data_IF_839491150580
#
_entry.id   IF_839491150580
#
_cell.length_a   1.000
_cell.length_b   1.000
_cell.length_c   1.000
_cell.angle_alpha   90.00
_cell.angle_beta   90.00
_cell.angle_gamma   90.00
#
_symmetry.space_group_name_H-M   'P 1'
#
loop_
_entity.id
_entity.type
_entity.pdbx_description
1 polymer ?
#
# COMPACT_ATOMS: atom_id res chain seq x y z
N UNK A 1 -24.63 6.23 -85.34
CA UNK A 1 -23.04 6.81 -85.08
C UNK A 1 -22.43 5.98 -83.79
N UNK A 2 -21.93 4.74 -84.21
CA UNK A 2 -20.97 4.74 -82.77
C UNK A 2 -19.76 5.75 -82.08
N UNK A 3 -20.46 6.03 -80.54
CA UNK A 3 -19.63 6.65 -79.62
C UNK A 3 -18.61 5.87 -79.09
N UNK A 4 -17.41 5.22 -78.76
CA UNK A 4 -16.34 4.52 -78.04
C UNK A 4 -16.25 5.22 -76.65
N UNK A 5 -16.92 4.43 -76.01
CA UNK A 5 -16.54 4.89 -74.30
C UNK A 5 -15.09 4.51 -74.19
N UNK A 6 -14.38 5.36 -73.55
CA UNK A 6 -13.08 4.76 -72.97
C UNK A 6 -12.82 4.16 -71.94
N UNK A 7 -11.44 3.04 -72.06
CA UNK A 7 -11.25 2.33 -70.64
C UNK A 7 -10.87 2.67 -69.61
N UNK A 8 -11.16 2.76 -68.67
CA UNK A 8 -10.31 3.02 -67.22
C UNK A 8 -9.22 1.90 -66.82
N UNK A 9 -8.64 2.82 -66.14
CA UNK A 9 -7.11 2.22 -65.82
C UNK A 9 -7.85 1.93 -64.37
N UNK A 10 -6.91 0.61 -63.59
CA UNK A 10 -7.03 0.45 -62.53
C UNK A 10 -6.36 1.32 -61.43
N UNK A 11 -7.13 1.19 -60.20
CA UNK A 11 -6.33 2.19 -59.43
C UNK A 11 -4.49 1.35 -58.86
N UNK A 12 -3.51 2.54 -58.66
CA UNK A 12 -2.59 2.29 -57.97
C UNK A 12 -2.34 1.74 -56.91
N UNK A 13 -1.44 0.63 -56.25
CA UNK A 13 -1.29 -0.03 -55.46
C UNK A 13 -0.60 0.95 -53.97
N UNK A 14 -1.62 1.61 -53.56
CA UNK A 14 -0.63 2.49 -52.35
C UNK A 14 0.26 1.14 -51.38
N UNK A 15 1.76 1.72 -51.53
CA UNK A 15 2.14 1.17 -50.87
C UNK A 15 2.28 1.13 -48.92
N UNK A 16 1.99 0.14 -48.79
CA UNK A 16 1.94 0.71 -47.04
C UNK A 16 3.53 0.55 -46.23
N UNK A 17 3.31 1.83 -45.22
CA UNK A 17 5.03 2.30 -45.04
C UNK A 17 4.69 1.01 -43.59
N UNK A 18 5.94 0.16 -43.91
CA UNK A 18 6.62 -1.06 -42.98
C UNK A 18 6.74 0.36 -41.79
N UNK A 19 6.21 -0.81 -40.47
CA UNK A 19 6.61 -0.57 -38.82
C UNK A 19 8.00 -0.18 -38.74
N UNK A 20 7.54 0.76 -38.17
CA UNK A 20 9.55 1.37 -37.71
C UNK A 20 9.25 0.31 -36.54
N UNK A 21 10.36 -0.44 -36.70
CA UNK A 21 10.60 -1.70 -35.41
C UNK A 21 11.91 -0.63 -34.89
N UNK A 22 11.30 0.27 -33.59
CA UNK A 22 11.62 0.83 -32.41
C UNK A 22 12.60 -0.59 -31.62
N UNK A 23 13.96 -1.05 -32.21
CA UNK A 23 15.08 -1.35 -31.19
C UNK A 23 15.09 -0.65 -29.94
N UNK A 24 14.73 -1.34 -28.68
CA UNK A 24 15.02 -0.73 -27.72
C UNK A 24 16.62 -1.42 -27.49
N UNK A 25 17.40 -0.51 -26.91
CA UNK A 25 18.65 -1.65 -26.88
C UNK A 25 18.00 -2.08 -25.39
N UNK A 26 18.81 -3.42 -25.69
CA UNK A 26 19.09 -4.65 -24.19
C UNK A 26 19.72 -3.73 -23.61
N UNK A 27 18.85 -3.24 -22.23
CA UNK A 27 19.83 -2.86 -20.99
C UNK A 27 20.70 -4.23 -20.92
N UNK A 28 21.63 -3.65 -20.61
CA UNK A 28 23.32 -5.11 -19.88
C UNK A 28 22.33 -4.81 -18.90
N UNK A 29 22.17 -5.75 -17.69
CA UNK A 29 21.63 -5.62 -16.43
C UNK A 29 23.22 -4.71 -16.13
N UNK A 30 23.20 -3.66 -15.53
CA UNK A 30 24.17 -3.22 -14.42
C UNK A 30 24.25 -4.49 -13.33
N UNK A 31 25.79 -4.13 -12.61
CA UNK A 31 25.93 -5.00 -11.30
C UNK A 31 24.78 -3.80 -10.22
N UNK A 32 23.84 -5.05 -9.56
CA UNK A 32 22.48 -4.29 -9.33
C UNK A 32 23.66 -3.67 -7.92
N UNK A 33 23.62 -1.89 -7.52
CA UNK A 33 24.12 -2.02 -6.39
C UNK A 33 23.74 -2.53 -4.69
N UNK A 34 24.41 -3.24 -4.66
CA UNK A 34 23.61 -4.03 -3.44
C UNK A 34 23.40 -3.15 -2.56
N UNK A 35 22.08 -3.04 -1.97
CA UNK A 35 21.13 -2.56 -1.18
C UNK A 35 21.37 -2.83 0.31
N UNK A 36 21.69 -2.19 1.50
CA UNK A 36 21.69 -2.45 2.80
C UNK A 36 20.80 -3.58 3.02
N UNK A 37 20.84 -3.82 3.86
CA UNK A 37 20.10 -5.05 4.62
C UNK A 37 18.65 -4.40 4.79
N UNK A 38 17.77 -5.30 5.41
CA UNK A 38 16.47 -4.56 5.36
C UNK A 38 16.73 -4.83 7.45
N UNK A 39 16.18 -3.48 8.22
CA UNK A 39 16.04 -3.65 9.31
C UNK A 39 14.73 -4.63 9.67
N UNK A 40 15.00 -5.92 10.14
CA UNK A 40 14.23 -6.81 10.34
C UNK A 40 15.13 -7.58 11.80
N UNK A 41 15.17 -7.37 12.78
CA UNK A 41 15.70 -7.68 14.19
C UNK A 41 14.50 -9.27 14.59
N UNK A 42 13.55 -8.69 14.61
CA UNK A 42 12.10 -9.70 15.17
C UNK A 42 10.52 -8.93 14.83
N UNK A 43 9.82 -9.91 14.91
CA UNK A 43 8.43 -9.39 14.33
C UNK A 43 8.03 -9.90 16.46
N UNK A 44 7.08 -8.57 16.60
CA UNK A 44 6.55 -8.76 17.69
C UNK A 44 5.53 -8.89 17.19
N UNK A 45 4.47 -9.79 18.05
CA UNK A 45 3.30 -10.35 18.48
C UNK A 45 2.83 -10.08 19.39
N UNK A 46 1.36 -9.24 19.43
CA UNK A 46 0.28 -8.39 20.71
C UNK A 46 -0.67 -9.67 19.88
N UNK A 47 -1.34 -10.26 20.92
CA UNK A 47 -3.38 -10.96 21.04
C UNK A 47 -4.05 -10.18 22.21
N UNK A 48 -5.24 -9.65 22.14
CA UNK A 48 -6.07 -9.42 23.01
C UNK A 48 -6.22 -10.87 23.76
N UNK A 49 -6.15 -10.55 25.04
CA UNK A 49 -6.00 -11.84 25.70
C UNK A 49 -7.77 -12.10 25.87
N UNK A 50 -8.51 -13.21 26.02
CA UNK A 50 -10.35 -13.26 26.21
C UNK A 50 -10.84 -12.67 24.94
N UNK A 51 -10.33 -12.98 23.74
CA UNK A 51 -10.90 -12.04 22.47
C UNK A 51 -12.92 -12.46 22.61
N UNK A 52 -13.77 -11.58 22.63
CA UNK A 52 -15.01 -11.58 22.61
C UNK A 52 -15.34 -12.59 21.95
N UNK A 53 -16.01 -13.74 21.91
CA UNK A 53 -16.54 -15.22 21.25
C UNK A 53 -16.87 -14.87 19.74
N UNK A 54 -16.75 -14.85 19.00
CA UNK A 54 -17.44 -14.70 17.63
C UNK A 54 -18.60 -14.78 17.66
N UNK A 55 -19.61 -13.56 18.08
CA UNK A 55 -21.31 -13.51 17.88
C UNK A 55 -21.50 -14.48 16.78
N UNK A 56 -22.64 -15.22 16.33
CA UNK A 56 -22.96 -14.65 15.49
C UNK A 56 -23.64 -14.19 14.66
N UNK A 57 -24.10 -13.36 15.61
CA UNK A 57 -24.56 -11.64 14.79
C UNK A 57 -23.68 -10.78 13.82
N UNK A 58 -22.19 -11.16 14.54
CA UNK A 58 -20.97 -10.30 13.74
C UNK A 58 -21.26 -10.40 11.94
N UNK A 59 -21.76 -11.16 11.74
CA UNK A 59 -21.58 -10.96 9.93
C UNK A 59 -23.11 -10.15 9.44
N UNK A 60 -24.34 -10.52 10.42
CA UNK A 60 -25.20 -9.43 10.37
C UNK A 60 -25.10 -8.10 10.60
N UNK A 61 -24.07 -8.01 12.01
CA UNK A 61 -23.91 -6.69 11.97
C UNK A 61 -23.00 -5.69 10.97
N UNK A 62 -22.02 -6.58 10.67
CA UNK A 62 -21.30 -6.13 8.82
C UNK A 62 -22.49 -5.80 8.11
N UNK A 63 -23.38 -6.47 7.82
CA UNK A 63 -24.15 -6.45 6.91
C UNK A 63 -24.73 -5.39 7.07
N UNK A 64 -25.34 -5.11 8.01
CA UNK A 64 -26.11 -3.80 8.68
C UNK A 64 -24.95 -2.27 8.70
N UNK A 65 -24.16 -2.38 8.86
CA UNK A 65 -23.14 -1.81 8.55
C UNK A 65 -22.45 -1.00 6.77
N UNK A 66 -22.58 -2.07 6.46
CA UNK A 66 -22.52 -2.33 4.75
C UNK A 66 -23.79 -1.53 3.98
N UNK A 67 -24.59 -1.96 4.18
CA UNK A 67 -26.01 -1.66 3.69
C UNK A 67 -26.17 -0.44 4.20
N UNK A 68 -26.29 0.66 5.24
CA UNK A 68 -25.83 1.80 5.90
C UNK A 68 -25.65 2.52 5.33
N UNK A 69 -24.15 2.40 4.77
CA UNK A 69 -23.29 2.85 4.64
C UNK A 69 -23.79 3.13 2.73
N UNK A 70 -24.83 2.21 2.08
CA UNK A 70 -25.32 2.50 0.72
C UNK A 70 -26.49 3.19 0.50
N UNK A 71 -26.79 3.32 1.83
CA UNK A 71 -28.37 4.46 2.11
C UNK A 71 -29.05 3.81 1.50
N UNK A 72 -29.54 2.42 1.31
CA UNK A 72 -30.46 1.77 0.56
C UNK A 72 -30.81 0.93 0.88
N UNK A 73 -32.15 0.31 2.07
CA UNK A 73 -32.52 -0.70 1.74
C UNK A 73 -32.29 -1.95 0.72
N UNK A 74 -32.13 -3.09 0.94
CA UNK A 74 -32.02 -3.59 -0.51
C UNK A 74 -33.64 -4.07 -1.27
N UNK A 75 -33.66 -4.19 -2.02
CA UNK A 75 -35.28 -4.60 -2.47
C UNK A 75 -35.33 -6.27 -1.65
N UNK A 76 -36.60 -6.71 -1.73
CA UNK A 76 -36.90 -7.48 -1.34
C UNK A 76 -37.04 -8.65 -2.15
N UNK A 77 -36.10 -9.64 -2.23
CA UNK A 77 -35.65 -10.92 -3.53
C UNK A 77 -35.93 -11.91 -2.93
N UNK A 78 -36.00 -13.03 -3.41
CA UNK A 78 -35.51 -14.41 -2.83
C UNK A 78 -34.93 -14.83 -2.13
N UNK A 79 -33.78 -14.09 -2.56
CA UNK A 79 -32.47 -14.16 -2.29
C UNK A 79 -32.82 -13.47 -0.58
N UNK A 80 -32.81 -12.01 -0.13
CA UNK A 80 -33.06 -11.43 0.98
C UNK A 80 -34.11 -12.75 1.92
N UNK A 81 -35.01 -13.45 1.52
CA UNK A 81 -36.45 -14.41 2.02
C UNK A 81 -34.83 -15.57 2.97
N UNK A 82 -33.80 -16.12 2.07
CA UNK A 82 -32.70 -17.32 2.55
C UNK A 82 -32.39 -16.56 4.29
N UNK A 83 -32.21 -17.32 5.42
CA UNK A 83 -31.63 -16.88 6.34
C UNK A 83 -30.01 -17.06 6.45
N UNK A 84 -29.81 -15.35 6.94
CA UNK A 84 -28.16 -14.98 6.80
C UNK A 84 -27.01 -15.79 6.99
N UNK A 85 -27.03 -17.01 7.63
CA UNK A 85 -26.05 -17.97 8.06
C UNK A 85 -26.18 -18.68 6.49
N UNK A 86 -27.23 -18.97 5.98
CA UNK A 86 -26.96 -19.78 4.76
C UNK A 86 -26.53 -18.68 3.32
N UNK A 87 -26.90 -17.54 3.68
CA UNK A 87 -26.58 -16.53 2.27
C UNK A 87 -25.04 -16.58 2.61
N UNK A 88 -24.59 -15.84 3.87
CA UNK A 88 -23.09 -16.19 3.96
C UNK A 88 -22.17 -17.41 3.47
N UNK A 89 -22.96 -18.82 4.11
CA UNK A 89 -22.12 -20.18 3.33
C UNK A 89 -22.36 -19.88 1.87
N UNK A 90 -23.47 -19.59 1.25
CA UNK A 90 -23.56 -19.62 -0.13
C UNK A 90 -22.60 -18.69 -0.55
N UNK A 91 -22.06 -17.41 0.19
CA UNK A 91 -21.23 -16.99 -0.72
C UNK A 91 -19.82 -17.62 -0.47
N UNK A 92 -19.45 -18.08 1.14
CA UNK A 92 -18.21 -18.74 0.90
C UNK A 92 -18.24 -19.63 -0.09
N UNK A 93 -18.79 -20.66 -0.19
CA UNK A 93 -18.80 -21.70 -1.43
C UNK A 93 -18.38 -20.99 -3.02
N UNK A 94 -18.79 -19.88 -3.47
CA UNK A 94 -19.35 -19.21 -4.26
C UNK A 94 -17.37 -19.23 -4.60
N UNK A 95 -17.00 -18.09 -3.22
CA UNK A 95 -15.99 -18.17 -3.26
C UNK A 95 -15.24 -19.14 -3.72
N UNK A 96 -15.16 -19.95 -2.90
CA UNK A 96 -14.06 -21.43 -3.13
C UNK A 96 -14.38 -21.72 -4.30
N UNK A 97 -15.58 -21.87 -5.13
CA UNK A 97 -15.51 -22.55 -6.23
C UNK A 97 -14.64 -21.46 -7.58
N UNK A 98 -14.83 -20.27 -7.10
CA UNK A 98 -14.23 -19.46 -8.17
C UNK A 98 -12.68 -18.81 -8.00
N UNK A 99 -12.47 -19.57 -6.74
CA UNK A 99 -10.93 -18.87 -6.45
C UNK A 99 -9.82 -20.46 -5.75
N UNK A 100 -10.32 -21.51 -5.93
CA UNK A 100 -10.10 -22.97 -5.43
C UNK A 100 -8.47 -22.96 -6.01
N UNK A 101 -8.07 -21.88 -6.86
CA UNK A 101 -6.38 -22.31 -7.61
C UNK A 101 -5.73 -21.18 -6.88
N UNK A 102 -6.24 -20.09 -6.51
CA UNK A 102 -5.60 -18.88 -5.90
C UNK A 102 -5.01 -19.27 -4.70
N UNK A 103 -4.18 -18.85 -4.46
CA UNK A 103 -2.87 -19.07 -3.51
C UNK A 103 -3.37 -18.15 -2.59
N UNK A 104 -2.92 -18.66 -1.37
CA UNK A 104 -3.77 -17.79 0.11
C UNK A 104 -2.49 -16.83 0.60
N UNK A 105 -2.49 -16.12 -0.78
CA UNK A 105 -1.48 -14.85 -0.86
C UNK A 105 -2.20 -14.10 -0.20
N UNK A 106 -2.17 -12.77 0.29
CA UNK A 106 -2.29 -11.40 0.18
C UNK A 106 -3.12 -10.50 -1.08
N UNK A 107 -4.25 -9.94 -0.98
CA UNK A 107 -4.82 -9.34 -2.17
C UNK A 107 -4.50 -7.73 -2.32
N UNK A 108 -3.67 -7.45 -2.70
CA UNK A 108 -3.22 -5.66 -2.68
C UNK A 108 -3.84 -5.08 -3.36
N UNK A 109 -3.77 -4.04 -2.48
CA UNK A 109 -4.79 -2.62 -3.71
C UNK A 109 -3.71 -1.65 -3.67
N UNK A 110 -2.31 -1.89 -3.23
CA UNK A 110 -1.41 -1.27 -3.99
C UNK A 110 -0.99 -1.38 -5.43
N UNK A 111 -0.67 -0.43 -6.21
CA UNK A 111 -0.03 -0.62 -7.77
C UNK A 111 1.13 -0.91 -7.39
N UNK A 112 1.52 -1.54 -8.57
CA UNK A 112 2.31 -2.73 -8.62
C UNK A 112 4.41 -1.93 -8.52
N UNK A 113 4.01 -0.67 -8.79
CA UNK A 113 4.56 0.19 -8.82
C UNK A 113 5.65 0.18 -7.16
N UNK A 114 4.74 0.20 -5.92
CA UNK A 114 5.34 0.57 -4.71
C UNK A 114 5.60 -0.58 -4.22
N UNK A 115 4.89 -1.94 -4.83
CA UNK A 115 5.63 -3.17 -3.99
C UNK A 115 6.57 -4.02 -4.92
N UNK A 116 6.99 -3.32 -5.81
CA UNK A 116 8.02 -4.18 -7.02
C UNK A 116 9.35 -4.29 -6.50
N UNK A 117 9.70 -3.51 -5.55
CA UNK A 117 10.88 -3.34 -5.33
C UNK A 117 11.09 -4.50 -3.94
N UNK A 118 9.95 -5.27 -3.58
CA UNK A 118 10.32 -6.27 -2.43
C UNK A 118 9.35 -7.36 -2.35
N UNK A 119 8.31 -7.26 -2.53
CA UNK A 119 7.44 -8.31 -3.28
C UNK A 119 7.41 -8.68 -4.75
N UNK A 120 7.39 -10.04 -4.65
CA UNK A 120 7.36 -11.29 -6.24
C UNK A 120 5.67 -10.49 -7.25
N UNK A 121 5.50 -11.16 -7.79
CA UNK A 121 4.23 -10.92 -8.42
C UNK A 121 3.53 -12.15 -8.38
N UNK A 122 3.83 -12.93 -7.49
CA UNK A 122 3.77 -14.26 -6.93
C UNK A 122 3.15 -14.17 -6.13
N UNK A 123 3.82 -12.94 -4.92
CA UNK A 123 3.37 -13.12 -2.99
C UNK A 123 1.96 -12.05 -3.28
N UNK A 124 1.43 -11.56 -4.03
CA UNK A 124 0.61 -10.62 -3.70
C UNK A 124 -0.70 -10.73 -4.93
N UNK A 125 -1.63 -10.96 -4.83
CA UNK A 125 -2.68 -10.81 -5.81
C UNK A 125 -3.89 -9.73 -6.15
N UNK A 126 -3.48 -9.13 -6.77
CA UNK A 126 -4.72 -7.68 -7.21
C UNK A 126 -6.05 -8.17 -7.53
N UNK A 127 -6.59 -6.96 -6.58
CA UNK A 127 -7.89 -7.21 -5.99
C UNK A 127 -8.92 -7.51 -7.31
N UNK A 128 -8.50 -7.13 -8.56
CA UNK A 128 -9.57 -7.49 -9.94
C UNK A 128 -9.46 -8.78 -10.11
N UNK A 129 -7.97 -9.50 -9.88
CA UNK A 129 -8.18 -11.36 -9.57
C UNK A 129 -9.16 -11.78 -8.73
N UNK A 130 -9.60 -11.56 -7.94
CA UNK A 130 -10.57 -11.82 -6.96
C UNK A 130 -12.18 -11.33 -7.20
N UNK A 131 -12.08 -10.29 -7.57
CA UNK A 131 -13.76 -9.63 -8.44
C UNK A 131 -13.65 -9.76 -9.53
N UNK A 132 -13.27 -10.44 -10.27
CA UNK A 132 -13.42 -10.56 -11.53
C UNK A 132 -14.56 -11.76 -11.96
N UNK A 133 -13.97 -12.82 -11.14
CA UNK A 133 -14.82 -13.87 -11.10
C UNK A 133 -16.59 -14.25 -10.72
N UNK A 134 -16.08 -12.88 -10.21
CA UNK A 134 -17.39 -12.72 -9.33
C UNK A 134 -18.54 -11.35 -9.94
N UNK A 135 -18.15 -11.25 -11.05
CA UNK A 135 -18.68 -9.59 -11.32
C UNK A 135 -20.27 -10.11 -11.52
N UNK A 136 -20.49 -11.10 -12.11
CA UNK A 136 -21.74 -11.18 -12.50
C UNK A 136 -22.75 -11.17 -11.43
N UNK A 137 -21.94 -12.05 -9.98
CA UNK A 137 -23.09 -12.48 -8.50
C UNK A 137 -23.18 -10.17 -8.31
N UNK A 138 -21.91 -9.45 -8.55
CA UNK A 138 -21.76 -8.26 -8.21
C UNK A 138 -23.02 -7.22 -8.63
N UNK A 139 -23.15 -7.81 -9.74
CA UNK A 139 -23.71 -6.68 -10.96
C UNK A 139 -25.18 -7.11 -10.84
N UNK A 140 -25.99 -8.51 -9.80
CA UNK A 140 -27.17 -8.92 -10.07
C UNK A 140 -28.08 -7.78 -9.12
N UNK A 141 -27.58 -7.77 -8.01
CA UNK A 141 -28.56 -7.03 -7.20
C UNK A 141 -27.88 -6.48 -5.50
N UNK A 142 -28.11 -5.21 -5.15
CA UNK A 142 -27.52 -4.94 -4.04
C UNK A 142 -27.32 -5.69 -2.80
N UNK A 143 -28.33 -7.17 -2.47
CA UNK A 143 -28.34 -7.72 -1.31
C UNK A 143 -27.37 -8.62 -1.88
N UNK A 144 -26.84 -9.33 -2.56
CA UNK A 144 -26.37 -10.13 -3.27
C UNK A 144 -24.86 -9.66 -3.03
N UNK A 145 -24.81 -8.46 -4.04
CA UNK A 145 -23.38 -7.24 -4.38
C UNK A 145 -22.63 -7.20 -2.26
N UNK A 146 -23.73 -7.07 -1.35
CA UNK A 146 -23.14 -6.72 0.35
C UNK A 146 -22.95 -8.00 0.17
N UNK A 147 -23.56 -9.46 0.50
CA UNK A 147 -23.51 -10.66 0.95
C UNK A 147 -21.72 -10.86 -0.05
N UNK A 148 -22.17 -11.04 -1.07
CA UNK A 148 -20.50 -11.32 -2.09
C UNK A 148 -19.69 -10.54 -1.14
N UNK A 149 -19.85 -9.43 -1.66
CA UNK A 149 -18.31 -8.32 -1.05
C UNK A 149 -18.23 -8.87 0.67
N UNK A 150 -18.99 -8.93 1.58
CA UNK A 150 -18.57 -9.27 2.73
C UNK A 150 -17.28 -10.01 2.90
N UNK A 151 -18.37 -11.51 1.93
CA UNK A 151 -17.91 -12.78 2.14
C UNK A 151 -16.31 -12.75 2.07
N UNK A 152 -15.75 -11.56 0.67
CA UNK A 152 -14.62 -11.69 0.40
C UNK A 152 -13.87 -10.89 1.01
N UNK A 153 -14.37 -9.59 2.01
CA UNK A 153 -14.07 -8.63 2.76
C UNK A 153 -13.52 -9.45 4.24
N UNK A 154 -13.94 -10.55 4.10
CA UNK A 154 -13.98 -11.83 5.50
C UNK A 154 -12.73 -12.80 5.20
N UNK A 155 -12.77 -12.93 4.40
CA UNK A 155 -12.10 -14.44 3.77
C UNK A 155 -10.34 -14.12 3.26
N UNK A 156 -10.52 -13.21 2.87
CA UNK A 156 -8.98 -12.57 2.20
C UNK A 156 -8.52 -11.47 3.64
N UNK A 157 -7.14 -11.76 3.59
CA UNK A 157 -6.17 -10.90 3.76
C UNK A 157 -5.86 -9.62 2.67
N UNK A 158 -5.85 -8.69 2.88
CA UNK A 158 -5.49 -7.09 2.23
C UNK A 158 -4.51 -6.40 2.48
N UNK A 159 -3.68 -6.13 1.78
CA UNK A 159 -2.27 -5.35 1.63
C UNK A 159 -2.28 -3.98 1.08
N UNK A 160 -1.91 -3.57 1.90
CA UNK A 160 -1.59 -1.83 1.20
C UNK A 160 0.07 -1.04 1.74
N UNK A 161 0.21 -0.26 0.93
CA UNK A 161 1.37 0.79 1.11
C UNK A 161 1.37 1.78 1.05
N UNK A 162 1.36 2.77 2.10
CA UNK A 162 1.47 4.09 2.78
C UNK A 162 2.78 4.51 2.44
N UNK A 163 3.28 5.28 1.20
CA UNK A 163 4.32 5.52 0.43
C UNK A 163 4.47 7.05 0.67
N UNK A 164 5.23 8.36 0.48
CA UNK A 164 5.34 9.51 -0.04
C UNK A 164 4.44 9.55 -1.33
N UNK A 165 4.36 8.84 -2.17
CA UNK A 165 4.00 9.02 -3.15
C UNK A 165 2.43 8.31 -3.94
N UNK A 166 1.75 8.15 -2.64
CA UNK A 166 0.54 7.25 -2.75
C UNK A 166 -0.48 8.59 -2.90
N UNK A 167 -1.64 8.61 -3.38
CA UNK A 167 -2.59 9.00 -3.20
C UNK A 167 -3.46 8.40 -4.09
N UNK A 168 -5.13 9.80 -3.23
CA UNK A 168 -6.26 9.15 -4.11
C UNK A 168 -6.27 8.81 -5.68
N UNK A 169 -5.18 10.01 -6.80
CA UNK A 169 -5.29 9.86 -8.11
C UNK A 169 -4.50 8.57 -8.66
N UNK A 170 -3.61 8.18 -7.72
CA UNK A 170 -2.39 7.72 -8.14
C UNK A 170 -2.40 6.23 -7.65
N UNK A 171 -3.22 5.91 -6.78
CA UNK A 171 -3.56 4.71 -5.77
C UNK A 171 -5.07 4.92 -5.20
N UNK A 172 -5.87 5.01 -6.03
CA UNK A 172 -7.40 5.10 -5.35
C UNK A 172 -8.12 3.58 -4.55
N UNK A 173 -7.06 2.72 -4.75
CA UNK A 173 -7.43 1.60 -3.81
C UNK A 173 -7.04 1.17 -2.83
N UNK A 174 -5.85 1.75 -2.82
CA UNK A 174 -5.08 2.01 -1.65
C UNK A 174 -5.30 2.90 -0.57
N UNK A 175 -6.54 4.18 -0.96
CA UNK A 175 -6.60 5.55 -0.55
C UNK A 175 -8.35 5.00 -0.07
N UNK A 176 -9.22 5.61 -1.49
CA UNK A 176 -10.34 5.55 -1.23
C UNK A 176 -11.03 4.45 -1.36
N UNK A 177 -11.25 3.47 -1.91
CA UNK A 177 -11.26 1.97 -1.53
C UNK A 177 -11.12 0.98 -0.21
N UNK A 178 -10.01 1.16 -0.20
CA UNK A 178 -9.28 1.05 1.09
C UNK A 178 -9.98 1.42 2.62
N UNK A 179 -10.26 3.19 2.45
CA UNK A 179 -11.36 3.51 3.19
C UNK A 179 -12.39 3.38 3.67
N UNK A 180 -13.16 3.27 2.15
CA UNK A 180 -14.72 2.76 2.37
C UNK A 180 -15.05 1.35 2.85
N UNK A 181 -13.77 0.37 2.44
CA UNK A 181 -14.12 -0.86 2.78
C UNK A 181 -13.55 -1.37 4.26
N UNK A 182 -12.17 -0.53 4.35
CA UNK A 182 -11.45 -1.43 5.14
C UNK A 182 -12.06 -1.46 6.36
N UNK A 183 -13.07 -0.56 7.46
CA UNK A 183 -14.29 -0.74 8.70
C UNK A 183 -14.89 -2.49 8.58
N UNK A 184 -14.61 -3.21 7.27
CA UNK A 184 -15.86 -4.18 6.91
C UNK A 184 -14.34 -5.54 7.13
N UNK A 185 -12.92 -4.96 6.77
CA UNK A 185 -12.08 -6.45 6.94
C UNK A 185 -11.83 -7.04 8.16
N UNK A 186 -11.62 -8.38 7.74
CA UNK A 186 -11.04 -8.90 9.34
C UNK A 186 -9.93 -8.96 9.44
N UNK A 187 -8.57 -9.02 8.48
CA UNK A 187 -7.61 -8.88 8.13
C UNK A 187 -7.24 -8.25 7.11
N UNK A 188 -5.73 -7.31 7.73
CA UNK A 188 -5.22 -5.89 6.70
C UNK A 188 -3.51 -6.26 7.48
N UNK A 189 -2.80 -6.01 6.07
CA UNK A 189 -1.53 -6.01 6.08
C UNK A 189 -1.21 -4.38 5.71
N UNK A 190 -0.43 -3.44 6.57
CA UNK A 190 -0.77 -1.94 6.40
C UNK A 190 1.34 -1.60 6.14
N UNK A 191 1.65 -1.76 5.05
CA UNK A 191 3.50 -1.57 4.95
C UNK A 191 3.64 0.18 5.10
N UNK A 192 4.61 0.57 5.73
CA UNK A 192 4.55 1.74 5.68
C UNK A 192 6.19 1.63 5.08
N UNK A 193 6.31 2.55 3.84
CA UNK A 193 7.24 2.84 2.97
C UNK A 193 8.61 3.83 3.88
N UNK A 194 9.34 3.83 4.35
CA UNK A 194 10.47 4.21 4.71
C UNK A 194 11.82 4.16 3.94
N UNK A 195 11.59 3.33 2.45
CA UNK A 195 12.89 3.07 2.10
C UNK A 195 13.05 4.40 0.78
N UNK A 196 12.20 5.34 1.01
CA UNK A 196 11.76 6.66 -0.06
C UNK A 196 12.45 7.77 -0.22
N UNK A 197 12.97 8.72 -0.22
CA UNK A 197 12.70 9.70 -0.29
C UNK A 197 14.61 10.24 0.65
N UNK A 198 14.22 11.55 1.98
CA UNK A 198 14.94 10.78 2.78
C UNK A 198 15.54 9.79 3.23
N UNK A 199 14.97 8.92 3.67
CA UNK A 199 15.40 7.67 3.92
C UNK A 199 15.89 6.69 3.00
N UNK A 200 15.94 6.84 1.63
CA UNK A 200 16.46 5.80 0.72
C UNK A 200 17.87 5.68 0.92
N UNK A 201 18.42 4.32 0.28
CA UNK A 201 19.67 3.75 0.30
C UNK A 201 20.44 4.45 0.21
N UNK A 202 20.45 5.67 -1.37
CA UNK A 202 21.55 6.46 -1.80
C UNK A 202 21.97 7.25 -1.08
N UNK A 203 23.39 7.63 -0.76
CA UNK A 203 23.69 8.23 0.33
C UNK A 203 23.39 10.02 -0.17
N UNK A 204 23.10 10.57 -1.58
CA UNK A 204 22.22 11.57 -1.93
C UNK A 204 20.87 11.52 -1.20
N UNK A 205 19.87 10.73 -0.74
CA UNK A 205 19.38 10.79 0.03
C UNK A 205 18.84 11.41 0.74
N UNK A 206 20.22 11.57 1.62
CA UNK A 206 20.03 12.80 2.61
C UNK A 206 19.76 14.12 2.23
N UNK A 207 19.94 14.47 0.89
CA UNK A 207 19.00 15.69 0.82
C UNK A 207 17.87 16.15 0.21
N UNK A 208 17.29 14.47 0.34
CA UNK A 208 15.66 14.85 0.40
C UNK A 208 15.16 15.09 1.65
N UNK A 209 14.05 15.58 1.70
CA UNK A 209 13.10 15.05 3.26
C UNK A 209 12.47 13.65 2.89
N UNK A 210 12.34 13.38 4.46
CA UNK A 210 11.87 12.09 4.46
C UNK A 210 10.41 11.79 3.88
N UNK A 211 9.22 13.08 3.72
CA UNK A 211 8.16 13.09 3.01
C UNK A 211 7.05 12.05 4.76
N UNK A 212 7.78 12.08 5.59
CA UNK A 212 6.83 11.50 6.60
C UNK A 212 5.25 11.78 6.65
N UNK A 213 5.04 13.82 6.36
CA UNK A 213 3.87 14.71 6.30
C UNK A 213 3.03 13.64 5.89
N UNK A 214 3.36 13.24 4.26
CA UNK A 214 2.65 12.52 3.43
C UNK A 214 2.15 11.39 4.03
N UNK A 215 3.04 10.70 4.50
CA UNK A 215 2.36 9.06 5.54
C UNK A 215 1.62 8.85 6.50
N UNK A 216 1.99 10.34 7.15
CA UNK A 216 1.10 10.22 8.70
C UNK A 216 -0.30 10.95 7.85
N UNK A 217 -0.92 11.56 6.98
CA UNK A 217 -1.76 11.84 6.25
C UNK A 217 -2.98 10.56 5.97
N UNK A 218 -1.39 9.89 5.25
CA UNK A 218 -2.53 8.50 4.71
C UNK A 218 -2.91 7.24 6.57
N UNK A 219 -2.18 7.96 6.97
CA UNK A 219 -2.02 7.11 8.46
C UNK A 219 -3.29 7.57 9.20
N UNK A 220 -3.86 8.91 9.32
CA UNK A 220 -4.58 9.55 9.64
C UNK A 220 -6.08 9.45 8.89
N UNK A 221 -5.98 9.04 7.49
CA UNK A 221 -7.07 8.52 6.90
C UNK A 221 -7.59 7.42 7.13
N UNK A 222 -6.78 6.57 7.23
CA UNK A 222 -6.67 5.03 7.19
C UNK A 222 -7.41 4.88 9.08
N UNK A 223 -7.09 6.02 9.72
CA UNK A 223 -7.01 5.50 11.22
C UNK A 223 -9.19 5.99 11.64
N UNK A 224 -9.24 7.64 10.75
CA UNK A 224 -10.27 7.88 10.73
C UNK A 224 -11.62 7.19 9.93
N UNK A 225 -11.06 6.33 9.13
CA UNK A 225 -11.31 4.95 8.14
C UNK A 225 -11.93 4.02 9.41
N UNK A 226 -11.11 3.51 9.85
CA UNK A 226 -11.14 2.24 10.86
C UNK A 226 -11.81 2.77 11.90
N UNK A 227 -11.73 3.94 12.57
CA UNK A 227 -12.62 4.04 13.55
C UNK A 227 -14.39 4.19 13.51
N UNK A 228 -14.54 3.81 12.36
CA UNK A 228 -15.94 3.98 12.02
C UNK A 228 -16.37 2.29 12.17
N UNK A 229 -15.57 1.39 12.50
CA UNK A 229 -15.75 0.05 12.85
C UNK A 229 -16.32 0.27 13.73
N UNK A 230 -17.41 -0.75 14.27
CA UNK A 230 -17.72 -0.99 15.47
C UNK A 230 -17.18 -1.51 16.27
N UNK A 231 -17.38 -1.55 17.31
CA UNK A 231 -16.21 -2.02 18.65
C UNK A 231 -16.55 -3.45 18.57
N UNK A 232 -17.69 -4.14 18.49
CA UNK A 232 -18.11 -5.29 19.06
C UNK A 232 -17.61 -6.15 17.40
N UNK A 233 -17.03 -5.36 16.53
CA UNK A 233 -16.41 -5.75 15.45
C UNK A 233 -14.72 -5.79 15.15
N UNK A 234 -14.23 -6.15 16.05
CA UNK A 234 -12.52 -5.77 15.80
C UNK A 234 -11.88 -5.97 14.62
N UNK A 235 -11.04 -5.49 14.02
CA UNK A 235 -10.13 -6.01 13.01
C UNK A 235 -9.41 -7.24 13.75
N UNK A 236 -9.25 -8.45 13.34
CA UNK A 236 -8.94 -9.92 13.68
C UNK A 236 -7.32 -9.55 13.80
N UNK A 237 -7.14 -9.16 12.65
CA UNK A 237 -5.62 -9.35 12.50
C UNK A 237 -4.79 -8.04 11.43
N UNK A 238 -4.53 -6.81 12.47
CA UNK A 238 -3.72 -5.49 11.76
C UNK A 238 -1.88 -6.71 11.86
N UNK A 239 -1.21 -6.62 10.59
CA UNK A 239 0.04 -6.96 10.33
C UNK A 239 0.84 -5.15 9.80
N UNK A 240 1.33 -4.71 10.67
CA UNK A 240 2.19 -3.32 10.31
C UNK A 240 3.58 -3.77 9.92
N UNK A 241 3.70 -3.28 8.80
CA UNK A 241 5.31 -3.75 8.03
C UNK A 241 5.97 -1.97 7.98
N UNK A 242 6.86 -2.48 8.39
CA UNK A 242 7.84 -0.82 8.33
C UNK A 242 9.07 -1.21 7.61
N UNK A 243 9.21 -0.92 6.02
CA UNK A 243 9.78 -0.80 4.87
C UNK A 243 10.77 0.09 5.22
N UNK A 244 11.90 -0.02 6.09
CA UNK A 244 12.99 0.33 6.33
C UNK A 244 14.58 -0.23 5.99
N UNK A 245 15.45 0.38 5.71
CA UNK A 245 17.30 -0.42 5.51
C UNK A 245 17.35 -0.14 7.25
N UNK A 246 18.50 -0.78 7.56
CA UNK A 246 19.41 -1.03 8.78
C UNK A 246 21.01 -0.45 8.56
N UNK A 247 20.90 0.10 9.66
CA UNK A 247 22.08 0.62 10.05
C UNK A 247 22.59 2.16 9.66
N UNK A 248 23.58 2.31 9.09
CA UNK A 248 23.90 3.93 8.37
C UNK A 248 24.81 3.73 7.07
N UNK A 249 24.33 5.05 6.28
CA UNK A 249 24.37 5.18 5.00
C UNK A 249 25.97 5.28 5.45
N UNK A 250 27.14 4.92 4.50
CA UNK A 250 28.86 5.04 4.05
C UNK A 250 28.76 7.13 3.96
N UNK A 251 29.33 7.44 4.65
CA UNK A 251 29.67 8.86 4.31
C UNK A 251 30.56 9.04 3.25
N UNK A 252 29.91 9.77 2.34
CA UNK A 252 30.31 10.14 1.05
C UNK A 252 32.09 10.90 1.66
N UNK A 253 33.23 10.64 1.80
CA UNK A 253 34.11 11.37 2.02
C UNK A 253 34.53 11.57 0.32
N UNK A 254 33.92 12.66 0.34
CA UNK A 254 34.77 13.52 -0.76
C UNK A 254 36.15 13.85 -0.09
N UNK A 255 37.24 13.20 -0.13
CA UNK A 255 38.43 13.73 0.15
C UNK A 255 38.57 14.93 -1.07
N UNK A 256 38.87 16.35 -0.50
CA UNK A 256 38.72 17.68 -1.26
C UNK A 256 40.45 17.02 -1.85
N UNK A 257 40.68 16.47 -2.74
CA UNK A 257 41.98 16.22 -3.36
C UNK A 257 41.58 16.11 -4.73
N UNK A 258 41.88 17.66 -5.89
CA UNK A 258 41.67 16.95 -7.59
C UNK A 258 40.42 17.71 -7.80
N UNK A 259 40.06 19.55 -8.18
CA UNK A 259 39.72 19.66 -8.92
C UNK A 259 40.36 19.50 -10.32
N UNK A 260 39.86 18.80 -11.20
CA UNK A 260 39.79 18.93 -12.46
C UNK A 260 39.19 17.99 -13.35
N UNK A 261 38.39 18.66 -14.27
CA UNK A 261 37.69 17.67 -15.70
C UNK A 261 36.65 17.15 -15.12
N UNK A 262 35.05 17.43 -15.22
CA UNK A 262 34.02 16.93 -15.25
C UNK A 262 34.00 16.82 -17.01
N UNK A 263 33.43 15.66 -17.24
CA UNK A 263 32.65 15.95 -19.01
C UNK A 263 30.99 15.91 -18.56
N UNK A 264 30.36 17.02 -18.83
CA UNK A 264 28.77 17.37 -18.87
C UNK A 264 28.23 16.21 -19.48
N UNK A 265 27.77 15.51 -18.85
CA UNK A 265 26.49 14.41 -19.59
C UNK A 265 25.20 14.82 -19.59
N UNK A 266 24.56 16.13 -19.82
CA UNK A 266 23.47 16.48 -19.68
C UNK A 266 22.28 15.25 -20.41
N UNK A 267 21.41 14.27 -19.75
CA UNK A 267 20.73 13.53 -20.58
C UNK A 267 19.36 14.15 -19.53
N UNK A 268 19.22 15.20 -19.91
CA UNK A 268 17.62 15.59 -19.68
C UNK A 268 16.54 15.52 -21.07
N UNK A 269 16.07 14.48 -21.46
CA UNK A 269 15.44 14.62 -22.81
C UNK A 269 14.36 15.47 -22.70
N UNK A 270 14.34 16.33 -23.40
CA UNK A 270 13.57 17.69 -23.96
C UNK A 270 12.16 16.79 -24.56
N UNK A 271 11.06 16.65 -24.51
CA UNK A 271 9.97 17.10 -25.19
C UNK A 271 8.87 17.36 -25.01
N UNK A 272 8.65 18.81 -24.75
CA UNK A 272 7.60 19.58 -24.65
C UNK A 272 7.38 21.06 -25.91
N UNK A 273 7.37 20.98 -27.46
CA UNK A 273 6.89 21.94 -28.20
C UNK A 273 5.70 21.27 -28.91
N UNK A 274 4.53 21.85 -28.38
CA UNK A 274 3.15 22.24 -29.24
C UNK A 274 2.20 22.22 -28.00
N UNK A 275 1.09 23.19 -27.65
CA UNK A 275 1.12 24.88 -28.25
C UNK A 275 0.82 25.79 -28.09
N UNK A 276 1.65 26.78 -28.08
CA UNK A 276 1.17 28.48 -27.92
C UNK A 276 0.33 28.53 -29.04
N UNK A 277 -1.24 28.91 -28.62
CA UNK A 277 -1.71 29.52 -29.33
C UNK A 277 -2.76 30.35 -28.66
N UNK A 278 -3.05 31.33 -28.42
CA UNK A 278 -4.08 32.37 -27.97
C UNK A 278 -5.24 32.31 -28.55
N UNK A 279 -6.95 32.62 -27.85
CA UNK A 279 -8.11 32.70 -27.87
C UNK A 279 -8.94 33.38 -26.50
N UNK A 280 -8.18 35.02 -26.19
CA UNK A 280 -9.31 35.65 -25.20
C UNK A 280 -10.71 35.81 -26.15
N UNK A 281 -12.15 35.88 -25.22
CA UNK A 281 -13.36 36.25 -25.44
C UNK A 281 -14.15 35.46 -23.97
N UNK A 282 -14.47 35.59 -23.37
CA UNK A 282 -15.43 36.48 -23.26
C UNK A 282 -16.63 35.91 -22.70
N UNK A 283 -17.12 36.28 -21.08
CA UNK A 283 -18.49 36.44 -20.21
C UNK A 283 -19.27 35.39 -20.32
N UNK A 284 -19.54 34.70 -19.60
CA UNK A 284 -21.19 34.78 -19.07
C UNK A 284 -21.03 34.22 -17.52
N UNK A 285 -21.57 34.61 -16.15
CA UNK A 285 -21.32 34.33 -15.37
C UNK A 285 -22.71 33.05 -14.34
N UNK A 286 -22.29 31.80 -13.93
CA UNK A 286 -23.07 32.07 -12.69
C UNK A 286 -22.42 31.63 -11.36
N UNK A 287 -23.01 31.89 -10.31
CA UNK A 287 -22.53 31.72 -9.07
C UNK A 287 -22.25 30.25 -8.84
N UNK A 288 -20.98 29.87 -7.57
CA UNK A 288 -21.30 29.08 -6.39
C UNK A 288 -19.99 29.63 -5.35
N UNK A 289 -20.05 30.01 -4.50
CA UNK A 289 -19.58 30.32 -3.15
C UNK A 289 -18.70 28.43 -2.84
N UNK A 290 -16.94 28.95 -3.48
CA UNK A 290 -16.57 27.96 -2.78
C UNK A 290 -15.10 28.69 -1.83
N UNK A 291 -15.88 28.58 -0.32
CA UNK A 291 -14.82 29.23 0.41
C UNK A 291 -13.23 29.28 0.61
N UNK A 292 -12.59 29.76 0.58
CA UNK A 292 -11.16 29.53 0.10
C UNK A 292 -10.73 29.78 1.59
N UNK A 293 -10.23 28.55 1.68
CA UNK A 293 -9.19 28.28 2.73
C UNK A 293 -7.86 28.43 2.39
N UNK A 294 -6.98 29.44 2.84
CA UNK A 294 -5.89 29.88 2.49
C UNK A 294 -5.13 28.98 3.15
N UNK A 295 -4.28 28.72 2.62
CA UNK A 295 -2.72 27.35 2.84
C UNK A 295 -1.77 28.20 3.37
N UNK A 296 -2.41 28.60 5.02
CA UNK A 296 -1.28 29.10 6.11
C UNK A 296 -0.93 27.67 6.60
N UNK A 297 0.36 27.53 6.27
CA UNK A 297 1.07 26.77 7.22
C UNK A 297 1.40 26.69 8.69
N UNK A 298 0.86 26.09 9.96
CA UNK A 298 0.66 25.96 10.62
C UNK A 298 2.79 26.04 10.90
N UNK A 299 3.22 26.77 10.98
CA UNK A 299 5.16 26.70 11.57
C UNK A 299 5.04 25.97 12.96
N UNK A 300 5.13 24.71 13.48
CA UNK A 300 5.56 23.95 14.44
C UNK A 300 7.27 24.26 14.18
N UNK A 301 7.92 24.68 15.67
CA UNK A 301 9.13 24.21 15.46
C UNK A 301 9.81 23.08 16.24
N UNK A 302 9.95 22.22 15.65
CA UNK A 302 11.13 21.49 16.12
C UNK A 302 11.69 20.97 14.70
N UNK A 303 12.79 20.31 15.15
CA UNK A 303 13.72 19.84 14.36
C UNK A 303 14.76 20.70 13.35
N UNK A 304 15.63 21.25 14.12
CA UNK A 304 16.65 21.90 13.26
C UNK A 304 17.97 21.72 13.90
N UNK A 305 18.18 21.38 15.27
CA UNK A 305 19.26 21.46 15.64
C UNK A 305 20.06 19.82 16.13
N UNK A 306 19.04 18.88 15.91
CA UNK A 306 19.43 17.74 16.21
C UNK A 306 19.97 16.00 14.31
N UNK A 307 19.68 17.44 13.53
CA UNK A 307 19.90 16.48 12.32
C UNK A 307 21.37 15.93 12.17
N UNK A 308 22.56 16.72 12.39
CA UNK A 308 23.80 16.44 12.14
C UNK A 308 24.09 14.70 12.56
N UNK A 309 23.76 14.24 13.78
CA UNK A 309 24.05 12.74 14.22
C UNK A 309 23.33 12.02 13.37
N UNK A 310 21.72 12.72 13.21
CA UNK A 310 21.22 11.40 12.47
C UNK A 310 21.36 11.36 10.76
N UNK A 311 21.77 11.95 10.50
CA UNK A 311 22.26 12.48 8.71
C UNK A 311 22.67 10.93 8.49
N UNK A 312 23.68 9.94 9.54
CA UNK A 312 24.25 8.97 8.86
C UNK A 312 23.50 7.67 8.89
N UNK A 313 22.09 7.93 9.66
CA UNK A 313 21.18 6.82 9.97
C UNK A 313 20.16 6.41 8.54
N UNK A 314 19.91 5.22 8.02
CA UNK A 314 19.21 5.25 6.96
C UNK A 314 17.29 5.67 7.94
N UNK A 315 16.88 5.38 8.80
CA UNK A 315 15.78 5.36 8.87
C UNK A 315 15.83 5.56 10.49
N UNK A 316 16.20 7.00 11.17
CA UNK A 316 16.29 6.61 12.94
C UNK A 316 14.78 6.28 13.43
N UNK A 317 15.21 6.05 14.36
CA UNK A 317 13.61 5.29 15.54
C UNK A 317 13.12 6.76 15.73
N UNK A 318 13.38 7.72 15.93
CA UNK A 318 12.13 8.87 15.95
C UNK A 318 11.26 9.12 14.60
N UNK A 319 11.70 8.94 13.47
CA UNK A 319 10.80 8.62 12.14
C UNK A 319 9.89 7.92 12.17
N UNK A 320 9.80 6.50 13.34
CA UNK A 320 8.89 5.79 13.33
C UNK A 320 7.88 5.96 14.13
N UNK A 321 7.86 7.13 14.74
CA UNK A 321 6.87 7.98 15.70
C UNK A 321 5.66 8.28 15.09
N UNK A 322 5.59 8.56 13.67
CA UNK A 322 4.13 8.69 12.63
C UNK A 322 3.24 7.42 13.29
N UNK A 323 3.97 6.31 13.40
CA UNK A 323 2.65 5.46 13.68
C UNK A 323 2.33 5.25 15.11
N UNK A 324 2.42 6.37 15.69
CA UNK A 324 1.57 6.93 16.83
C UNK A 324 0.42 7.09 16.71
N UNK A 325 0.27 7.70 15.53
CA UNK A 325 -1.17 8.06 14.82
C UNK A 325 -2.00 6.76 14.80
N UNK A 326 -2.02 5.48 14.96
CA UNK A 326 -2.44 4.52 15.08
C UNK A 326 -3.25 4.45 16.32
N UNK A 327 -2.73 4.70 17.76
CA UNK A 327 -2.83 4.68 19.03
C UNK A 327 -4.61 4.65 19.20
N UNK A 328 -5.24 5.63 18.23
CA UNK A 328 -7.02 5.35 18.47
C UNK A 328 -6.98 4.28 17.97
N UNK A 329 -6.47 3.31 17.19
CA UNK A 329 -7.33 2.08 16.97
C UNK A 329 -7.33 0.62 18.16
N UNK A 330 -6.85 1.05 19.43
CA UNK A 330 -6.62 0.18 20.22
C UNK A 330 -7.80 -0.79 20.67
N UNK A 331 -9.03 0.01 20.75
CA UNK A 331 -10.12 -0.69 21.15
C UNK A 331 -10.86 -1.22 19.72
N UNK A 332 -10.22 -1.20 18.27
CA UNK A 332 -10.53 -1.89 17.38
C UNK A 332 -9.38 -2.94 16.55
N UNK A 333 -8.75 -3.03 17.38
CA UNK A 333 -7.62 -4.13 17.21
C UNK A 333 -8.13 -5.84 17.89
N UNK A 334 -8.25 -6.54 17.09
CA UNK A 334 -7.69 -8.24 18.56
C UNK A 334 -6.49 -8.53 17.59
N UNK A 335 -5.64 -8.28 17.30
CA UNK A 335 -4.32 -8.48 17.16
C UNK A 335 -3.67 -8.25 16.03
N UNK A 336 -2.47 -7.61 16.84
CA UNK A 336 -1.58 -6.90 16.01
C UNK A 336 -0.20 -7.50 15.50
N UNK A 337 0.13 -7.90 14.70
CA UNK A 337 2.08 -7.71 14.37
C UNK A 337 3.04 -6.47 13.88
N UNK A 338 3.76 -6.44 14.68
CA UNK A 338 4.92 -5.13 14.01
C UNK A 338 5.84 -5.94 13.51
N UNK A 339 5.90 -5.94 12.39
CA UNK A 339 7.58 -6.54 11.63
C UNK A 339 8.16 -4.87 10.63
N UNK A 340 9.41 -5.45 11.27
CA UNK A 340 10.62 -3.91 10.56
C UNK A 340 10.72 -2.51 11.88
N UNK A 341 10.38 -2.80 13.02
CA UNK A 341 10.95 -1.95 14.22
C UNK A 341 11.45 -2.18 15.04
N UNK A 342 12.15 -1.35 15.65
CA UNK A 342 12.88 -1.60 16.98
C UNK A 342 12.19 -2.07 18.28
N UNK A 343 12.34 -3.15 18.50
CA UNK A 343 12.22 -3.68 19.74
C UNK A 343 11.34 -2.56 20.80
N UNK A 344 12.55 -1.70 21.33
CA UNK A 344 11.64 -0.58 22.12
C UNK A 344 10.76 0.34 21.54
N UNK A 345 10.74 0.33 20.49
CA UNK A 345 9.56 1.20 19.58
C UNK A 345 8.20 0.28 19.72
N UNK A 346 8.43 -0.92 19.40
CA UNK A 346 7.33 -1.59 19.01
C UNK A 346 6.61 -2.38 20.69
N UNK A 347 7.34 -2.51 21.26
CA UNK A 347 6.94 -2.41 22.68
C UNK A 347 6.11 -1.31 23.31
N UNK A 348 6.48 0.11 23.24
CA UNK A 348 5.92 1.27 22.99
C UNK A 348 4.68 1.65 22.28
N UNK A 349 5.01 0.95 21.04
CA UNK A 349 3.36 1.14 20.04
C UNK A 349 2.36 0.08 20.29
N UNK A 350 2.69 -0.93 21.27
CA UNK A 350 1.59 -1.78 21.68
C UNK A 350 0.89 -1.57 23.03
N UNK A 351 1.84 -1.34 24.06
CA UNK A 351 1.49 -0.41 25.35
C UNK A 351 0.95 0.95 25.18
N UNK A 352 0.64 1.54 24.04
CA UNK A 352 0.03 2.76 23.58
C UNK A 352 -1.32 2.63 23.13
N UNK A 353 -1.34 0.86 22.25
CA UNK A 353 -2.68 0.52 21.63
C UNK A 353 -3.39 -0.23 22.31
N UNK A 354 -2.74 -0.72 23.30
CA UNK A 354 -3.45 -1.97 24.81
C UNK A 354 -3.27 -1.54 26.07
N UNK A 355 -3.15 -0.12 26.73
CA UNK A 355 -3.23 0.06 27.56
C UNK A 355 -2.87 -1.43 28.79
N UNK A 356 -3.32 -2.04 28.63
CA UNK A 356 -3.92 -3.19 29.29
C UNK A 356 -3.07 -4.57 29.16
N UNK A 357 -2.33 -4.35 28.31
CA UNK A 357 -1.22 -5.21 27.54
C UNK A 357 -0.08 -5.48 28.80
N UNK A 358 0.76 -6.17 29.15
CA UNK A 358 1.55 -6.31 29.65
C UNK A 358 2.89 -7.17 28.85
N UNK A 359 3.95 -6.12 28.93
CA UNK A 359 5.47 -6.52 28.22
C UNK A 359 5.31 -8.73 27.83
N UNK A 360 5.00 -8.96 29.44
CA UNK A 360 5.20 -10.88 29.07
C UNK A 360 4.05 -11.13 27.82
N UNK A 361 2.93 -10.13 27.55
CA UNK A 361 2.04 -10.79 26.64
C UNK A 361 2.79 -10.43 25.30
N UNK A 362 3.41 -9.79 24.91
CA UNK A 362 4.41 -9.55 23.57
C UNK A 362 5.36 -10.22 23.54
N UNK A 363 4.92 -11.55 22.26
CA UNK A 363 5.76 -12.08 21.98
C UNK A 363 6.36 -12.32 20.66
N UNK A 364 8.23 -11.98 20.75
CA UNK A 364 8.80 -11.67 19.49
C UNK A 364 9.46 -12.95 19.38
N UNK A 365 8.98 -12.93 18.28
CA UNK A 365 9.28 -14.49 16.91
C UNK A 365 10.32 -13.67 16.07
N UNK A 366 11.02 -14.91 15.07
CA UNK A 366 11.79 -14.81 14.81
C UNK A 366 11.28 -14.47 13.26
N UNK A 367 11.96 -13.49 12.47
CA UNK A 367 11.18 -12.81 11.45
C UNK A 367 10.68 -14.16 10.17
N UNK A 368 9.39 -13.78 10.26
CA UNK A 368 8.92 -15.01 9.24
C UNK A 368 8.14 -14.78 7.72
N UNK A 369 7.71 -15.42 6.73
CA UNK A 369 7.47 -15.30 5.58
C UNK A 369 6.30 -13.99 5.15
N UNK A 370 5.95 -13.37 6.68
CA UNK A 370 5.22 -12.15 6.80
C UNK A 370 6.06 -10.95 5.25
N UNK A 371 7.34 -10.95 5.46
CA UNK A 371 7.96 -10.17 4.40
C UNK A 371 9.21 -10.76 3.32
N UNK A 372 8.96 -11.17 2.50
CA UNK A 372 10.05 -11.78 1.79
C UNK A 372 11.12 -10.90 1.44
N UNK A 373 12.42 -11.68 1.84
CA UNK A 373 13.67 -11.07 1.28
C UNK A 373 13.71 -10.91 -0.41
N UNK A 374 14.34 -10.23 -0.56
CA UNK A 374 14.94 -10.01 -2.25
C UNK A 374 16.17 -11.00 -2.60
N UNK A 375 15.83 -11.08 -4.05
CA UNK A 375 17.29 -11.63 -4.34
C UNK A 375 18.75 -10.81 -3.66
N UNK A 376 19.71 -11.39 -3.08
CA UNK A 376 21.07 -10.82 -2.78
C UNK A 376 20.77 -9.76 -1.59
N UNK A 377 19.28 -9.32 -0.46
CA UNK A 377 19.76 -8.62 0.64
C UNK A 377 19.47 -9.88 1.77
N UNK A 378 20.21 -9.68 2.60
CA UNK A 378 19.70 -10.00 3.95
C UNK A 378 19.06 -9.24 4.60
N UNK A 379 18.51 -10.11 5.66
CA UNK A 379 18.09 -9.09 7.31
C UNK A 379 19.02 -9.09 8.08
N UNK A 380 19.15 -8.20 9.01
CA UNK A 380 19.84 -8.00 9.52
C UNK A 380 20.21 -9.11 11.14
N UNK A 381 19.20 -9.91 11.16
CA UNK A 381 18.70 -11.28 11.80
C UNK A 381 20.07 -12.61 10.95
N UNK A 382 20.00 -12.69 9.61
CA UNK A 382 20.82 -13.50 9.31
C UNK A 382 22.60 -13.41 8.90
N UNK A 383 22.72 -12.51 9.23
CA UNK A 383 24.42 -12.27 9.88
C UNK A 383 24.09 -13.44 11.28
N UNK A 384 25.09 -14.58 11.34
CA UNK A 384 24.86 -15.38 12.34
C UNK A 384 25.63 -14.56 13.41
N UNK A 385 25.20 -14.99 14.75
CA UNK A 385 25.48 -14.09 15.50
C UNK A 385 26.57 -14.68 16.15
N UNK A 386 27.45 -14.42 17.09
CA UNK A 386 28.33 -15.11 17.49
C UNK A 386 28.45 -15.86 18.38
N UNK A 387 27.00 -16.08 19.16
CA UNK A 387 26.10 -16.61 20.35
C UNK A 387 26.13 -18.06 19.54
N UNK A 388 25.29 -18.15 18.26
CA UNK A 388 24.92 -18.96 17.56
C UNK A 388 26.14 -20.62 17.65
N UNK A 389 27.43 -19.98 17.79
CA UNK A 389 28.41 -21.19 18.01
C UNK A 389 28.69 -21.50 18.74
N UNK A 390 27.85 -21.30 20.30
CA UNK A 390 28.40 -21.91 21.24
C UNK A 390 27.49 -22.86 21.97
N UNK A 391 26.22 -23.07 21.36
CA UNK A 391 25.37 -23.82 21.21
C UNK A 391 25.43 -25.18 20.11
N UNK A 392 26.65 -25.12 19.57
CA UNK A 392 27.30 -26.49 18.93
C UNK A 392 28.09 -26.98 19.19
N UNK A 393 29.04 -27.05 20.68
CA UNK A 393 30.08 -27.79 21.04
C UNK A 393 29.76 -28.10 22.38
#
# INVERSE_FOLDING_TARGET
MRSKKPKSNPPSKASRPSPIIVSSPVAHPQPSKKLPPWDRTADLVYRVPNPPPASADEDDKRLACFLASHGRPPAASPWTRLPPALRQRICLELLELHHASLPATPVTLSRRCFTRATWSRHDLVPLRAVTRPLEAYLATSLALYADVMLALLSRYTFHVVLSPFVGPRLSPLATLWLNSHGPLMRSLVVEIDMSCLGLGADAAATRLLPGLGRIEALLDDLVASQLRRDESLPLHHLVLLCRRFHGSRTACTTTTTDAEALPRTSYASSRSHQSQQSLKTASSANTKTWSTHSFEAPSTPCTQLHDAALAGEYCPDIHLCICDRLSPLGSRIASLRLCGFSEPYALRLVLALFPAAHASACRFIAPSTAWPLLAGQTCCVDSPSNECRRAAQ
#
